data_IF_484951826390
#
_entry.id   IF_484951826390
#
_cell.length_a   1.000
_cell.length_b   1.000
_cell.length_c   1.000
_cell.angle_alpha   90.00
_cell.angle_beta   90.00
_cell.angle_gamma   90.00
#
_symmetry.space_group_name_H-M   'P 1'
#
loop_
_entity.id
_entity.type
_entity.pdbx_description
1 polymer ?
#
# COMPACT_ATOMS: atom_id res chain seq x y z
N UNK A 1 8.87 12.02 -11.34
CA UNK A 1 7.28 11.17 -10.98
C UNK A 1 8.35 9.29 -11.34
N UNK A 2 8.91 9.07 -12.81
CA UNK A 2 9.82 7.79 -12.88
C UNK A 2 10.59 7.20 -11.58
N UNK A 3 11.49 7.95 -10.99
CA UNK A 3 12.26 7.82 -10.10
C UNK A 3 11.48 7.61 -8.73
N UNK A 4 10.60 8.02 -8.29
CA UNK A 4 9.55 7.67 -7.31
C UNK A 4 8.64 5.96 -7.50
N UNK A 5 8.64 5.92 -8.60
CA UNK A 5 8.03 4.51 -8.69
C UNK A 5 9.03 3.36 -9.02
N UNK A 6 10.11 4.03 -9.31
CA UNK A 6 10.96 2.74 -8.81
C UNK A 6 11.52 2.57 -7.70
N UNK A 7 11.33 3.31 -6.68
CA UNK A 7 11.76 3.36 -5.41
C UNK A 7 10.13 2.79 -4.46
N UNK A 8 9.21 2.98 -5.47
CA UNK A 8 8.15 2.13 -4.79
C UNK A 8 7.94 0.52 -5.15
N UNK A 9 8.25 0.25 -6.43
CA UNK A 9 8.71 -1.50 -6.85
C UNK A 9 9.68 -2.12 -6.20
N UNK A 10 10.98 -1.06 -5.52
CA UNK A 10 12.00 -1.74 -4.49
C UNK A 10 11.75 -1.98 -3.30
N UNK A 11 11.12 -0.70 -2.91
CA UNK A 11 10.30 -0.80 -1.44
C UNK A 11 9.30 -2.23 -0.98
N UNK A 12 8.25 -2.07 -1.52
CA UNK A 12 7.63 -3.27 -1.44
C UNK A 12 7.74 -4.13 -1.84
N UNK A 13 9.19 -4.57 -2.52
CA UNK A 13 9.37 -5.74 -3.34
C UNK A 13 8.17 -6.16 -4.58
N UNK A 14 8.34 -5.49 -5.66
CA UNK A 14 7.18 -5.42 -6.68
C UNK A 14 8.03 -6.66 -7.77
N UNK A 15 8.19 -7.88 -7.17
CA UNK A 15 9.12 -8.63 -8.55
C UNK A 15 8.34 -8.61 -9.60
N UNK A 16 7.13 -8.73 -9.91
CA UNK A 16 6.56 -8.92 -11.35
C UNK A 16 6.08 -7.44 -11.52
N UNK A 17 6.56 -6.54 -11.35
CA UNK A 17 7.23 -5.21 -11.81
C UNK A 17 7.82 -4.68 -12.88
N UNK A 18 8.06 -3.81 -13.34
CA UNK A 18 9.28 -2.76 -14.48
C UNK A 18 10.65 -3.65 -14.01
N UNK A 19 11.06 -3.33 -12.81
CA UNK A 19 12.38 -3.24 -12.44
C UNK A 19 12.51 -5.21 -12.26
N UNK A 20 11.78 -6.33 -11.98
CA UNK A 20 11.68 -7.16 -11.80
C UNK A 20 11.32 -8.02 -13.57
N UNK A 21 10.44 -8.63 -13.36
CA UNK A 21 9.72 -9.63 -14.53
C UNK A 21 9.78 -8.27 -15.88
N UNK A 22 9.11 -6.98 -15.55
CA UNK A 22 8.88 -6.27 -16.82
C UNK A 22 7.12 -6.39 -17.31
N UNK A 23 6.52 -7.02 -15.92
CA UNK A 23 4.70 -6.48 -15.97
C UNK A 23 4.39 -5.27 -15.31
N UNK A 24 2.88 -5.23 -15.13
CA UNK A 24 2.36 -4.88 -14.22
C UNK A 24 2.88 -3.13 -13.95
N UNK A 25 2.71 -2.41 -15.25
CA UNK A 25 2.66 -0.82 -15.17
C UNK A 25 2.11 -0.99 -16.43
N UNK A 26 1.94 0.70 -16.27
CA UNK A 26 1.42 1.24 -17.76
C UNK A 26 2.06 2.24 -17.56
N UNK A 27 2.00 2.69 -19.08
CA UNK A 27 2.87 4.34 -19.29
C UNK A 27 1.65 5.16 -19.89
N UNK A 28 1.48 6.28 -19.50
CA UNK A 28 1.00 7.37 -20.13
C UNK A 28 1.50 8.43 -20.89
N UNK A 29 1.23 8.83 -21.73
CA UNK A 29 1.46 9.38 -22.47
C UNK A 29 1.15 10.79 -22.71
N UNK A 30 1.45 12.10 -21.46
CA UNK A 30 0.39 13.03 -22.05
C UNK A 30 0.30 13.59 -23.14
N UNK A 31 -0.66 14.28 -23.62
CA UNK A 31 -0.73 14.92 -24.79
C UNK A 31 0.05 16.13 -24.61
N UNK A 32 0.29 16.60 -26.16
CA UNK A 32 1.04 17.98 -26.13
C UNK A 32 2.54 18.19 -25.14
N UNK A 33 2.98 17.41 -24.13
CA UNK A 33 4.00 17.55 -23.79
C UNK A 33 5.53 17.19 -23.65
N UNK A 34 5.20 15.99 -24.26
CA UNK A 34 6.25 15.19 -24.75
C UNK A 34 6.45 14.24 -23.67
N UNK A 35 5.66 13.72 -22.04
CA UNK A 35 5.88 13.45 -20.90
C UNK A 35 5.51 12.24 -20.68
N UNK A 36 5.97 11.16 -20.30
CA UNK A 36 5.84 9.96 -19.82
C UNK A 36 5.69 9.43 -18.38
N UNK A 37 4.55 9.60 -18.13
CA UNK A 37 4.52 9.10 -16.47
C UNK A 37 4.26 7.25 -16.71
N UNK A 38 4.72 6.43 -15.33
CA UNK A 38 4.58 5.51 -15.27
C UNK A 38 3.59 5.22 -14.26
N UNK A 39 3.00 3.90 -14.58
CA UNK A 39 1.95 3.47 -12.81
C UNK A 39 2.37 1.82 -12.52
N UNK A 40 2.18 1.96 -11.73
CA UNK A 40 2.15 0.42 -10.88
C UNK A 40 0.67 -0.28 -11.04
N UNK A 41 0.31 -1.32 -11.14
CA UNK A 41 -0.91 -2.38 -10.82
C UNK A 41 -0.42 -3.41 -10.37
N UNK A 42 -1.40 -4.25 -10.22
CA UNK A 42 -1.23 -5.47 -9.45
C UNK A 42 -0.40 -5.69 -8.46
N UNK A 43 -1.00 -5.38 -6.75
CA UNK A 43 0.11 -5.30 -5.98
C UNK A 43 0.10 -6.74 -5.13
N UNK A 44 -0.68 -7.12 -5.67
CA UNK A 44 -1.19 -8.56 -4.42
C UNK A 44 0.20 -9.15 -4.11
N UNK A 45 1.04 -9.72 -4.57
CA UNK A 45 2.42 -9.82 -4.46
C UNK A 45 3.48 -9.15 -3.99
N UNK A 46 3.18 -8.27 -3.24
CA UNK A 46 4.23 -7.19 -2.70
C UNK A 46 4.26 -7.27 -1.22
N UNK A 47 5.02 -6.46 -0.32
CA UNK A 47 5.02 -6.29 0.98
C UNK A 47 5.70 -7.54 1.64
N UNK A 48 6.44 -8.29 1.03
CA UNK A 48 7.15 -9.37 1.56
C UNK A 48 6.47 -10.73 1.02
N UNK A 49 5.29 -10.86 0.54
CA UNK A 49 4.95 -12.15 -0.28
C UNK A 49 5.81 -12.66 -1.43
N UNK A 50 6.73 -13.63 -1.07
CA UNK A 50 7.55 -14.10 -2.45
C UNK A 50 8.63 -13.23 -2.55
N UNK A 51 9.14 -12.36 -1.48
CA UNK A 51 9.98 -11.24 -1.68
C UNK A 51 11.69 -12.19 -1.63
N UNK A 52 12.59 -12.17 -2.20
CA UNK A 52 13.71 -12.88 -1.89
C UNK A 52 15.05 -11.88 -1.77
N UNK A 53 14.48 -10.52 -2.98
CA UNK A 53 15.61 -9.29 -2.50
C UNK A 53 14.70 -8.32 -1.52
N UNK A 54 14.91 -9.02 -0.33
CA UNK A 54 14.84 -8.21 1.12
C UNK A 54 15.62 -6.66 1.29
N UNK A 55 16.82 -7.13 1.35
CA UNK A 55 17.72 -6.64 1.88
C UNK A 55 18.53 -6.21 0.60
N UNK A 56 19.65 -4.80 1.19
CA UNK A 56 20.89 -4.13 0.58
C UNK A 56 20.16 -3.08 -0.27
N UNK A 57 21.00 -2.47 -1.47
CA UNK A 57 20.68 -1.46 -2.28
C UNK A 57 19.91 -1.85 -3.38
N UNK A 58 19.36 -0.91 -4.35
CA UNK A 58 18.35 -1.36 -5.54
C UNK A 58 19.14 -2.26 -6.08
N UNK A 59 20.57 -1.67 -6.50
CA UNK A 59 21.46 -2.57 -7.37
C UNK A 59 21.80 -3.90 -6.84
N UNK A 60 21.20 -4.02 -5.56
CA UNK A 60 21.15 -5.45 -4.93
C UNK A 60 19.90 -6.14 -5.06
N UNK A 61 18.64 -5.57 -5.25
CA UNK A 61 17.66 -5.45 -5.72
C UNK A 61 17.29 -6.02 -7.04
N UNK A 62 17.89 -5.47 -8.02
CA UNK A 62 18.00 -5.89 -9.29
C UNK A 62 18.85 -7.22 -9.87
N UNK A 63 19.70 -6.99 -9.31
CA UNK A 63 20.15 -8.57 -8.86
C UNK A 63 19.89 -9.71 -8.53
N UNK A 64 18.80 -9.64 -7.59
CA UNK A 64 17.96 -10.56 -6.71
C UNK A 64 16.71 -10.76 -6.84
N UNK A 65 15.59 -9.62 -7.43
CA UNK A 65 14.35 -9.85 -7.48
C UNK A 65 13.92 -10.74 -8.43
N UNK A 66 14.63 -11.66 -8.98
CA UNK A 66 14.09 -12.68 -9.53
C UNK A 66 14.61 -14.05 -9.37
N UNK A 67 15.30 -13.98 -8.22
CA UNK A 67 16.00 -15.17 -7.79
C UNK A 67 14.86 -16.06 -6.84
N UNK A 68 14.55 -17.19 -7.44
CA UNK A 68 13.49 -18.11 -6.69
C UNK A 68 14.72 -19.26 -6.31
N UNK A 69 14.93 -19.66 -5.02
CA UNK A 69 15.45 -20.53 -4.17
C UNK A 69 15.19 -22.11 -4.94
N UNK A 70 14.01 -22.00 -4.58
CA UNK A 70 13.11 -23.19 -5.15
C UNK A 70 13.30 -23.58 -6.58
N UNK A 71 13.37 -22.75 -7.16
CA UNK A 71 14.04 -23.21 -8.80
C UNK A 71 15.57 -23.50 -9.33
N UNK A 72 15.91 -24.88 -9.63
CA UNK A 72 17.05 -24.98 -9.82
C UNK A 72 17.77 -23.91 -10.65
N UNK A 73 18.91 -23.59 -10.84
CA UNK A 73 19.82 -22.83 -11.22
C UNK A 73 19.75 -23.37 -12.77
N UNK A 74 19.71 -21.52 -13.53
CA UNK A 74 19.49 -22.59 -15.24
C UNK A 74 20.84 -23.56 -15.64
N UNK A 75 20.17 -24.27 -16.41
CA UNK A 75 21.18 -25.54 -16.87
C UNK A 75 22.44 -24.92 -17.99
N UNK A 76 22.41 -23.65 -18.28
CA UNK A 76 23.25 -23.10 -19.01
C UNK A 76 23.45 -21.53 -19.03
N UNK A 77 24.54 -20.71 -18.52
CA UNK A 77 25.11 -19.63 -18.69
C UNK A 77 25.18 -19.84 -16.49
N UNK A 78 25.89 -19.27 -15.61
CA UNK A 78 26.01 -19.68 -14.48
C UNK A 78 26.21 -18.05 -13.70
N UNK A 79 25.20 -17.39 -14.99
CA UNK A 79 24.51 -16.17 -14.03
C UNK A 79 22.85 -16.44 -13.76
N UNK A 80 22.38 -15.55 -12.90
CA UNK A 80 21.34 -15.80 -12.20
C UNK A 80 20.45 -15.14 -13.47
N UNK A 81 19.24 -15.09 -13.10
CA UNK A 81 18.44 -14.96 -14.20
C UNK A 81 18.43 -13.01 -13.98
N UNK A 82 19.76 -12.48 -14.81
CA UNK A 82 19.34 -11.28 -14.43
C UNK A 82 18.83 -10.54 -15.36
N UNK A 83 18.35 -9.37 -14.90
CA UNK A 83 17.28 -8.56 -15.42
C UNK A 83 18.07 -7.20 -15.60
N UNK A 84 18.29 -6.80 -16.86
CA UNK A 84 18.41 -5.63 -16.83
C UNK A 84 17.61 -4.33 -17.85
N UNK A 85 16.84 -3.54 -16.62
CA UNK A 85 15.58 -3.02 -17.18
C UNK A 85 16.69 -1.82 -17.69
N UNK A 86 15.95 -1.30 -18.93
CA UNK A 86 16.93 -0.03 -19.62
C UNK A 86 16.72 1.02 -19.07
N UNK A 87 15.56 1.34 -18.49
CA UNK A 87 15.44 2.70 -17.85
C UNK A 87 16.25 2.61 -16.52
N UNK A 88 16.50 1.55 -15.98
CA UNK A 88 17.28 1.67 -14.29
C UNK A 88 18.58 2.01 -14.68
N UNK A 89 19.27 1.01 -16.06
CA UNK A 89 20.64 1.29 -16.54
C UNK A 89 20.90 2.74 -17.21
N UNK A 90 19.84 3.11 -17.76
CA UNK A 90 19.90 4.57 -18.53
C UNK A 90 19.64 5.60 -17.96
N UNK A 91 18.40 5.55 -16.97
CA UNK A 91 18.07 6.74 -15.72
C UNK A 91 18.97 6.86 -14.50
N UNK A 92 18.81 5.64 -13.77
CA UNK A 92 18.45 5.45 -12.28
C UNK A 92 20.26 5.14 -12.32
N UNK A 93 21.09 4.64 -13.06
CA UNK A 93 22.71 4.39 -12.75
C UNK A 93 23.46 5.95 -13.67
N UNK A 94 22.27 6.78 -14.26
CA UNK A 94 22.95 8.36 -14.85
C UNK A 94 23.76 8.84 -13.88
N UNK A 95 25.21 9.39 -13.48
CA UNK A 95 26.23 10.16 -12.64
C UNK A 95 25.19 11.15 -12.23
N UNK A 96 24.29 11.70 -13.22
CA UNK A 96 24.05 13.14 -12.19
C UNK A 96 22.18 12.85 -11.72
N UNK A 97 21.74 11.53 -11.81
CA UNK A 97 20.40 11.56 -11.59
C UNK A 97 20.47 10.15 -10.64
N UNK A 98 21.38 9.28 -10.12
CA UNK A 98 21.68 8.28 -9.50
C UNK A 98 21.71 9.37 -7.89
N UNK A 99 22.33 10.58 -7.62
CA UNK A 99 22.30 11.27 -6.21
C UNK A 99 20.74 11.49 -6.15
N UNK A 100 19.89 12.30 -6.98
CA UNK A 100 18.57 12.66 -6.68
C UNK A 100 17.95 11.20 -6.47
N UNK A 101 17.85 10.16 -6.99
CA UNK A 101 17.29 8.71 -6.65
C UNK A 101 17.90 8.68 -5.22
N UNK A 102 19.16 8.86 -4.80
CA UNK A 102 19.25 8.24 -3.59
C UNK A 102 18.79 9.16 -2.08
N UNK A 103 18.88 10.14 -2.51
CA UNK A 103 18.68 11.44 -1.93
C UNK A 103 16.75 11.37 -1.64
N UNK A 104 15.97 11.14 -2.75
CA UNK A 104 14.65 10.51 -2.68
C UNK A 104 14.29 9.49 -2.24
N UNK A 105 15.14 8.59 -2.01
CA UNK A 105 14.76 7.05 -1.47
C UNK A 105 15.06 7.57 -0.20
N UNK A 106 16.08 8.20 0.41
CA UNK A 106 16.10 8.50 2.04
C UNK A 106 14.92 8.68 2.25
N UNK A 107 14.57 10.09 1.58
CA UNK A 107 13.17 11.05 2.40
C UNK A 107 12.13 10.24 1.85
N UNK A 108 11.97 9.06 1.54
CA UNK A 108 11.06 8.40 1.38
C UNK A 108 10.82 7.27 2.53
N UNK A 109 11.78 6.60 2.76
CA UNK A 109 12.41 5.36 3.60
C UNK A 109 12.08 5.95 5.21
N UNK A 110 13.16 7.50 5.05
CA UNK A 110 12.92 8.62 6.50
C UNK A 110 11.32 8.73 6.89
N UNK A 111 10.21 9.40 6.23
CA UNK A 111 9.56 10.33 6.61
C UNK A 111 8.16 9.72 6.10
N UNK A 112 8.43 8.41 5.43
CA UNK A 112 7.27 8.20 4.05
C UNK A 112 6.76 6.03 4.96
N UNK A 113 8.05 5.57 4.11
CA UNK A 113 8.12 4.01 4.30
C UNK A 113 8.83 3.41 5.45
N UNK A 114 8.18 3.36 6.83
CA UNK A 114 8.32 2.93 7.93
C UNK A 114 7.17 3.17 8.73
N UNK A 115 7.09 2.08 9.82
CA UNK A 115 5.98 1.39 10.67
C UNK A 115 5.64 3.06 11.72
N UNK A 116 6.63 4.15 11.72
CA UNK A 116 6.38 5.21 12.61
C UNK A 116 4.87 6.30 11.78
N UNK A 117 5.26 5.94 10.18
CA UNK A 117 4.48 6.58 9.35
C UNK A 117 3.30 6.02 8.31
N UNK A 118 3.60 4.56 8.54
CA UNK A 118 2.52 3.64 7.90
C UNK A 118 1.65 2.93 9.03
N UNK A 119 2.50 2.33 10.08
CA UNK A 119 1.52 1.82 10.80
C UNK A 119 0.01 2.25 11.52
N UNK A 120 -0.22 3.22 11.83
CA UNK A 120 -1.31 3.72 12.34
C UNK A 120 -2.56 3.71 10.91
N UNK A 121 -1.93 3.67 10.11
CA UNK A 121 -2.79 3.39 8.80
C UNK A 121 -3.28 1.93 8.26
N UNK A 122 -2.45 1.52 8.55
CA UNK A 122 -2.71 -0.40 8.72
C UNK A 122 -3.21 -0.60 9.52
N UNK A 123 -3.10 -0.38 10.93
CA UNK A 123 -4.05 -0.79 12.33
C UNK A 123 -5.31 0.39 11.75
N UNK A 124 -5.89 1.22 11.66
CA UNK A 124 -7.00 1.58 10.77
C UNK A 124 -7.90 0.92 10.08
N UNK A 125 -6.98 0.56 8.79
CA UNK A 125 -7.68 -0.43 8.06
C UNK A 125 -7.62 -1.96 8.29
N UNK A 126 -7.07 -2.52 9.18
CA UNK A 126 -7.12 -3.79 9.93
C UNK A 126 -8.38 -3.85 10.77
N UNK A 127 -8.90 -2.50 11.54
CA UNK A 127 -9.54 -1.91 12.47
C UNK A 127 -11.12 -1.95 11.96
N UNK A 128 -10.69 -1.53 10.64
CA UNK A 128 -12.04 -1.43 9.51
C UNK A 128 -12.95 -2.61 9.09
N UNK A 129 -11.44 -3.37 8.48
CA UNK A 129 -11.78 -4.54 7.50
C UNK A 129 -11.60 -5.99 8.68
N UNK A 130 -11.42 -5.95 9.83
CA UNK A 130 -11.03 -6.78 10.53
C UNK A 130 -12.62 -8.06 10.27
N UNK A 131 -13.87 -7.58 10.48
CA UNK A 131 -14.97 -8.28 11.12
C UNK A 131 -15.19 -8.61 9.58
N UNK A 132 -15.17 -7.97 8.37
CA UNK A 132 -15.23 -8.90 6.91
C UNK A 132 -14.36 -9.95 6.32
N UNK A 133 -13.30 -9.77 7.31
CA UNK A 133 -12.06 -10.47 6.64
C UNK A 133 -12.16 -11.50 7.64
N UNK A 134 -12.91 -11.76 9.01
CA UNK A 134 -13.00 -12.79 9.41
C UNK A 134 -14.13 -13.41 8.97
N UNK A 135 -15.24 -13.26 8.78
CA UNK A 135 -16.68 -13.44 7.83
C UNK A 135 -16.23 -14.16 6.76
N UNK A 136 -15.41 -13.39 5.68
CA UNK A 136 -14.87 -14.76 4.24
C UNK A 136 -14.58 -15.65 5.22
N UNK A 137 -13.21 -15.93 6.05
CA UNK A 137 -12.65 -16.79 6.69
C UNK A 137 -13.54 -17.84 7.29
N UNK A 138 -14.67 -17.44 8.36
CA UNK A 138 -15.22 -17.94 8.66
C UNK A 138 -16.66 -19.20 7.46
N UNK A 139 -17.45 -18.05 6.73
CA UNK A 139 -17.67 -18.42 5.55
C UNK A 139 -16.86 -19.53 5.13
N UNK A 140 -15.31 -19.68 4.27
CA UNK A 140 -14.92 -20.70 4.11
C UNK A 140 -14.50 -22.16 4.87
N UNK A 141 -14.41 -21.91 6.13
CA UNK A 141 -13.98 -23.12 7.00
C UNK A 141 -15.57 -23.63 7.58
N UNK A 142 -16.99 -23.18 7.16
CA UNK A 142 -17.73 -23.59 7.27
C UNK A 142 -18.84 -24.27 6.07
N UNK A 143 -17.96 -23.79 5.16
CA UNK A 143 -18.20 -24.04 3.16
C UNK A 143 -19.28 -23.67 2.91
N UNK A 144 -19.99 -22.42 3.41
CA UNK A 144 -21.02 -22.03 3.27
C UNK A 144 -21.36 -21.30 2.02
N UNK A 145 -20.28 -21.30 1.24
CA UNK A 145 -20.43 -21.14 -0.55
C UNK A 145 -19.28 -22.07 -1.29
N UNK A 146 -20.17 -22.21 -2.12
CA UNK A 146 -18.87 -23.44 -3.27
C UNK A 146 -17.52 -22.38 -3.50
N UNK A 147 -16.75 -23.22 -3.05
CA UNK A 147 -15.44 -22.32 -3.78
C UNK A 147 -14.46 -23.21 -4.88
N UNK A 148 -14.45 -22.96 -5.71
CA UNK A 148 -13.34 -23.30 -6.68
C UNK A 148 -12.14 -22.92 -6.18
N UNK A 149 -11.22 -24.18 -6.58
CA UNK A 149 -10.24 -24.01 -6.55
C UNK A 149 -9.11 -24.06 -7.83
N UNK A 150 -8.21 -23.27 -8.10
CA UNK A 150 -7.23 -23.87 -8.61
C UNK A 150 -6.66 -24.95 -8.78
N UNK A 151 -7.19 -26.13 -9.80
CA UNK A 151 -6.79 -27.17 -9.95
C UNK A 151 -5.14 -27.15 -10.50
N UNK A 152 -4.38 -27.27 -9.70
CA UNK A 152 -2.79 -27.60 -10.36
C UNK A 152 -2.27 -28.52 -9.47
N UNK A 153 -1.69 -29.76 -9.74
CA UNK A 153 -1.12 -31.17 -8.78
C UNK A 153 -0.49 -31.05 -7.90
N UNK A 154 0.22 -29.76 -7.31
CA UNK A 154 1.50 -29.38 -7.14
C UNK A 154 1.25 -28.22 -5.62
N UNK A 155 0.53 -27.73 -5.35
CA UNK A 155 0.17 -26.70 -4.16
C UNK A 155 -1.38 -26.50 -4.26
N UNK A 156 -1.40 -27.03 -2.59
CA UNK A 156 -2.55 -26.76 -2.18
C UNK A 156 -3.07 -25.79 -1.51
N UNK A 157 -3.68 -24.72 -2.31
CA UNK A 157 -3.91 -23.35 -1.70
C UNK A 157 -4.38 -23.33 -0.47
N UNK A 158 -2.94 -22.35 0.27
CA UNK A 158 -3.40 -22.11 1.62
C UNK A 158 -4.81 -21.97 2.05
N UNK A 159 -5.10 -22.68 3.08
CA UNK A 159 -6.53 -21.62 3.70
C UNK A 159 -6.61 -20.73 4.61
N UNK A 160 -6.96 -19.91 4.60
CA UNK A 160 -7.06 -18.46 5.32
C UNK A 160 -7.54 -18.69 6.82
N UNK A 161 -7.19 -18.11 7.50
CA UNK A 161 -7.15 -18.40 9.02
C UNK A 161 -6.72 -17.08 9.93
N UNK A 162 -7.13 -16.90 10.87
CA UNK A 162 -7.17 -15.71 11.75
C UNK A 162 -6.12 -15.63 12.20
N UNK A 163 -5.38 -16.49 12.91
CA UNK A 163 -4.23 -16.53 13.31
C UNK A 163 -3.10 -15.71 12.24
N UNK A 164 -2.52 -16.53 11.03
CA UNK A 164 -1.82 -15.94 9.88
C UNK A 164 -2.37 -14.56 9.75
N UNK A 165 -4.12 -14.12 9.32
CA UNK A 165 -3.92 -13.09 9.21
C UNK A 165 -3.99 -11.92 9.93
N UNK A 166 -3.77 -12.27 11.63
CA UNK A 166 -3.49 -11.30 12.47
C UNK A 166 -1.78 -11.24 12.40
N UNK A 167 -1.30 -12.04 12.20
CA UNK A 167 0.23 -12.24 12.08
C UNK A 167 0.43 -10.92 11.01
N UNK A 168 0.11 -10.92 9.79
CA UNK A 168 -0.04 -9.93 9.13
C UNK A 168 0.17 -8.40 9.57
N UNK A 169 -0.68 -8.03 10.66
CA UNK A 169 -0.86 -6.82 11.33
C UNK A 169 0.34 -6.64 12.99
N UNK A 170 0.46 -7.67 13.47
CA UNK A 170 1.20 -7.63 14.38
C UNK A 170 2.98 -7.57 13.91
N UNK A 171 3.28 -5.96 15.18
CA UNK A 171 4.64 -5.71 14.70
C UNK A 171 5.78 -6.08 15.76
N UNK A 172 5.22 -7.17 16.55
CA UNK A 172 6.46 -8.11 16.97
C UNK A 172 6.72 -9.67 16.41
N UNK A 173 5.99 -9.56 15.36
CA UNK A 173 6.16 -10.60 14.40
C UNK A 173 7.57 -10.61 13.54
N UNK A 174 8.37 -11.94 13.49
CA UNK A 174 9.65 -11.93 12.60
C UNK A 174 9.32 -12.23 11.42
N UNK A 175 8.18 -12.72 10.77
CA UNK A 175 8.01 -13.42 9.38
C UNK A 175 8.10 -12.35 8.00
N UNK A 176 8.90 -12.44 7.30
CA UNK A 176 9.20 -10.78 6.32
C UNK A 176 8.38 -11.19 5.84
N UNK A 177 7.54 -12.73 5.39
CA UNK A 177 6.32 -12.29 4.59
C UNK A 177 5.09 -11.58 5.23
N UNK A 178 5.17 -11.52 6.01
CA UNK A 178 4.42 -10.36 6.90
C UNK A 178 4.03 -9.00 6.55
N UNK A 179 3.25 -8.22 6.57
CA UNK A 179 2.89 -6.57 5.85
C UNK A 179 3.65 -6.16 7.02
N UNK A 180 3.49 -5.97 8.27
CA UNK A 180 4.18 -5.05 9.26
C UNK A 180 5.26 -5.55 9.46
N UNK A 181 5.88 -6.61 9.89
CA UNK A 181 7.19 -7.45 9.49
C UNK A 181 8.43 -6.87 8.66
N UNK A 182 7.43 -7.06 7.10
CA UNK A 182 8.34 -6.47 6.06
C UNK A 182 8.30 -4.98 5.99
N UNK A 183 7.73 -4.36 6.16
CA UNK A 183 8.08 -3.00 6.09
C UNK A 183 9.09 -2.26 7.48
N UNK A 184 8.91 -3.27 8.45
CA UNK A 184 10.11 -2.83 9.12
C UNK A 184 11.42 -3.17 9.27
N UNK A 185 11.37 -4.52 8.51
CA UNK A 185 12.71 -4.84 8.41
C UNK A 185 13.24 -4.34 6.99
N UNK A 186 12.55 -4.08 6.15
CA UNK A 186 12.96 -2.88 4.80
C UNK A 186 13.23 -1.71 5.43
N UNK A 187 12.14 -0.72 6.15
CA UNK A 187 12.18 0.06 6.41
C UNK A 187 14.32 0.40 7.50
N UNK A 188 14.35 -0.77 8.21
CA UNK A 188 15.68 -0.68 9.22
C UNK A 188 16.79 -1.04 8.24
N UNK A 189 16.59 -2.29 7.72
CA UNK A 189 18.02 -2.36 6.76
C UNK A 189 18.39 -1.15 5.92
N UNK A 190 17.30 -0.19 5.37
CA UNK A 190 17.88 0.85 4.31
C UNK A 190 18.05 1.84 5.88
N UNK A 191 17.93 2.28 6.27
CA UNK A 191 17.78 3.18 7.76
C UNK A 191 19.41 2.77 8.03
N UNK A 192 19.97 2.00 8.29
CA UNK A 192 21.40 1.31 8.57
C UNK A 192 22.19 1.53 7.33
N UNK A 193 21.68 1.35 6.18
CA UNK A 193 22.66 1.66 5.03
C UNK A 193 23.04 2.97 4.45
N UNK A 194 22.10 4.12 4.83
CA UNK A 194 22.19 5.23 4.51
C UNK A 194 22.15 6.06 5.69
N UNK A 195 22.41 5.54 7.08
CA UNK A 195 22.18 6.31 8.32
C UNK A 195 21.58 7.30 8.76
N UNK A 196 19.90 6.88 8.17
CA UNK A 196 18.85 7.85 8.38
C UNK A 196 18.19 7.70 9.76
N UNK A 197 17.44 7.84 10.49
CA UNK A 197 16.44 7.63 11.52
C UNK A 197 14.81 7.87 11.07
N UNK A 198 14.31 6.84 11.63
CA UNK A 198 13.33 6.69 11.10
C UNK A 198 12.03 7.66 11.71
N UNK A 199 11.34 7.80 10.93
CA UNK A 199 10.30 9.08 11.79
C UNK A 199 9.19 9.38 10.70
N UNK A 200 8.05 9.87 11.06
CA UNK A 200 6.20 9.99 10.67
C UNK A 200 5.81 11.23 10.25
N UNK A 201 7.42 12.38 10.23
CA UNK A 201 7.44 13.64 9.74
C UNK A 201 7.95 13.93 8.93
N UNK A 202 7.37 14.27 7.47
CA UNK A 202 8.28 15.53 6.55
C UNK A 202 7.97 16.15 6.47
N UNK A 203 8.53 16.73 5.36
CA UNK A 203 8.13 18.60 4.19
C UNK A 203 6.56 18.58 4.22
N UNK A 204 5.79 17.44 3.88
CA UNK A 204 4.35 17.94 3.97
C UNK A 204 3.43 17.18 5.22
N UNK A 205 4.12 16.92 6.43
CA UNK A 205 3.21 17.13 7.51
C UNK A 205 3.52 15.38 7.84
N UNK A 206 2.50 15.00 8.54
CA UNK A 206 2.62 13.41 9.34
C UNK A 206 1.93 12.96 8.62
N UNK A 207 2.22 11.52 8.29
CA UNK A 207 1.51 10.80 7.75
C UNK A 207 0.94 9.20 7.86
N UNK A 208 -0.03 8.64 7.44
CA UNK A 208 -0.66 7.66 8.63
C UNK A 208 -1.63 7.54 9.29
N UNK A 209 -2.54 9.15 9.70
CA UNK A 209 -3.45 9.37 10.84
C UNK A 209 -4.67 7.98 10.01
N UNK A 210 -5.97 8.32 11.01
CA UNK A 210 -7.00 8.07 10.48
C UNK A 210 -7.79 8.63 8.76
N UNK A 211 -8.47 8.39 8.03
CA UNK A 211 -8.81 8.78 6.87
C UNK A 211 -10.06 10.26 7.25
N UNK A 212 -9.95 10.76 7.75
CA UNK A 212 -11.16 11.72 7.85
C UNK A 212 -11.62 12.54 6.87
N UNK A 213 -12.63 12.86 6.82
CA UNK A 213 -13.67 13.26 5.51
C UNK A 213 -13.09 15.30 5.69
N UNK A 214 -12.66 15.57 5.05
CA UNK A 214 -12.32 17.11 4.71
C UNK A 214 -13.49 18.20 4.86
N UNK A 215 -13.91 18.08 5.78
CA UNK A 215 -14.85 18.97 6.31
C UNK A 215 -14.03 20.80 6.67
N UNK A 216 -13.66 21.48 5.75
CA UNK A 216 -13.15 22.93 5.50
C UNK A 216 -12.07 23.19 6.26
N UNK A 217 -11.22 23.82 5.26
CA UNK A 217 -10.52 24.67 5.96
C UNK A 217 -10.92 26.00 6.82
N UNK A 218 -10.16 26.01 7.92
CA UNK A 218 -10.28 27.32 8.61
C UNK A 218 -9.48 28.62 8.23
N UNK A 219 -10.23 29.54 7.86
CA UNK A 219 -10.10 31.28 7.59
C UNK A 219 -9.12 31.49 9.06
N UNK A 220 -7.85 31.79 8.80
CA UNK A 220 -7.19 32.52 9.67
C UNK A 220 -8.07 33.58 9.84
N UNK A 221 -8.59 34.11 11.02
CA UNK A 221 -8.56 35.74 11.51
C UNK A 221 -8.52 35.50 13.38
N UNK A 222 -6.98 36.28 13.43
CA UNK A 222 -6.50 36.80 14.64
C UNK A 222 -7.67 37.09 15.75
N UNK A 223 -7.65 36.82 17.35
CA UNK A 223 -6.92 37.68 18.44
C UNK A 223 -7.23 37.25 19.65
N UNK A 224 -5.93 36.52 20.54
CA UNK A 224 -5.74 36.80 22.12
C UNK A 224 -7.34 36.79 23.49
N UNK A 225 -6.51 35.60 23.44
CA UNK A 225 -6.24 35.03 25.16
C UNK A 225 -7.48 34.95 25.95
N UNK A 226 -7.96 33.66 26.62
CA UNK A 226 -6.88 33.38 27.90
C UNK A 226 -7.45 31.54 28.57
N UNK A 227 -7.11 30.88 28.70
CA UNK A 227 -6.84 29.50 29.64
C UNK A 227 -8.41 29.05 30.14
N UNK A 228 -8.34 28.29 29.30
CA UNK A 228 -9.31 26.41 30.13
C UNK A 228 -10.04 25.59 29.69
N UNK A 229 -10.46 24.55 29.32
CA UNK A 229 -10.94 23.65 29.08
C UNK A 229 -12.28 23.66 28.86
N UNK A 230 -12.97 23.58 27.86
CA UNK A 230 -14.15 22.78 27.95
C UNK A 230 -14.81 22.36 26.39
N UNK A 231 -14.80 21.25 26.46
CA UNK A 231 -16.17 20.22 25.50
C UNK A 231 -17.13 21.15 25.74
N UNK A 232 -17.91 21.43 25.61
CA UNK A 232 -19.57 21.70 25.51
C UNK A 232 -19.74 22.68 24.26
N UNK A 233 -20.34 21.99 23.45
CA UNK A 233 -21.88 21.98 23.54
C UNK A 233 -22.77 22.77 23.57
N UNK A 234 -23.58 22.78 22.22
CA UNK A 234 -24.30 23.59 22.24
C UNK A 234 -24.87 23.86 19.99
N UNK A 235 -25.55 23.06 20.26
CA UNK A 235 -26.89 22.68 19.06
C UNK A 235 -27.48 24.14 18.33
N UNK A 236 -26.81 24.01 16.92
CA UNK A 236 -27.87 24.74 15.76
C UNK A 236 -28.40 23.70 15.26
N UNK A 237 -29.77 23.96 14.97
CA UNK A 237 -30.75 23.38 14.23
C UNK A 237 -30.72 22.86 13.31
N UNK A 238 -31.00 21.51 12.90
CA UNK A 238 -31.24 20.88 11.55
C UNK A 238 -32.78 20.98 11.26
N UNK A 239 -32.75 22.07 10.06
CA UNK A 239 -34.32 22.25 9.59
C UNK A 239 -34.70 21.00 9.25
N UNK A 240 -35.67 20.50 9.76
CA UNK A 240 -36.47 19.02 9.28
C UNK A 240 -37.20 19.12 7.86
N UNK A 241 -37.33 20.15 7.54
CA UNK A 241 -38.30 19.68 6.36
C UNK A 241 -37.68 18.92 4.92
N UNK A 242 -36.78 19.29 4.86
CA UNK A 242 -35.70 18.31 4.10
C UNK A 242 -36.01 16.76 3.27
N UNK A 243 -36.01 16.01 4.93
CA UNK A 243 -36.32 14.73 5.14
C UNK A 243 -37.59 13.98 4.38
N UNK A 244 -38.55 14.97 5.34
CA UNK A 244 -40.00 14.48 4.71
C UNK A 244 -40.03 14.39 3.32
N UNK A 245 -39.96 15.21 2.62
CA UNK A 245 -40.28 15.28 0.75
C UNK A 245 -39.30 13.78 0.50
N UNK A 246 -38.34 13.44 0.65
CA UNK A 246 -37.68 12.29 -0.05
C UNK A 246 -38.71 10.69 0.46
N UNK A 247 -38.77 10.43 1.89
CA UNK A 247 -39.42 9.39 1.95
C UNK A 247 -40.41 9.26 1.84
N UNK A 248 -41.48 10.37 0.94
CA UNK A 248 -43.10 10.50 0.63
C UNK A 248 -42.72 10.36 -1.05
N UNK A 249 -41.95 10.69 -1.27
CA UNK A 249 -41.48 10.59 -2.85
C UNK A 249 -41.24 8.54 -3.21
N UNK A 250 -40.73 7.98 -2.89
CA UNK A 250 -40.50 6.11 -2.36
C UNK A 250 -41.31 5.63 -2.44
N UNK A 251 -42.05 6.04 -1.51
CA UNK A 251 -43.36 5.63 -0.77
C UNK A 251 -44.53 5.43 -2.17
N UNK A 252 -45.06 6.90 -2.68
CA UNK A 252 -45.77 7.01 -3.57
C UNK A 252 -45.51 6.36 -5.09
N UNK A 253 -44.20 6.01 -5.13
CA UNK A 253 -43.55 5.26 -6.00
C UNK A 253 -43.79 3.87 -6.38
N UNK A 254 -43.31 3.05 -4.87
CA UNK A 254 -43.84 1.89 -4.78
C UNK A 254 -44.80 1.13 -4.93
N UNK A 255 -45.86 2.63 -4.04
CA UNK A 255 -47.71 2.11 -4.08
C UNK A 255 -48.16 2.18 -5.73
N UNK A 256 -47.24 3.04 -6.63
CA UNK A 256 -48.24 2.84 -8.26
C UNK A 256 -47.55 1.74 -8.71
N UNK A 257 -46.10 1.43 -8.37
CA UNK A 257 -46.01 -0.04 -8.98
C UNK A 257 -46.60 -1.22 -8.48
N UNK A 258 -47.03 -1.45 -7.34
CA UNK A 258 -48.04 -2.28 -6.88
C UNK A 258 -49.68 -2.33 -7.75
N UNK A 259 -50.12 -1.13 -8.03
CA UNK A 259 -51.09 -0.96 -8.69
C UNK A 259 -51.30 -1.45 -9.90
N UNK A 260 -49.61 -1.71 -10.32
CA UNK A 260 -49.71 -1.83 -12.09
C UNK A 260 -49.65 -3.17 -12.22
N UNK A 261 -50.12 -4.04 -11.52
CA UNK A 261 -49.47 -5.40 -11.04
C UNK A 261 -50.35 -6.43 -10.48
#
# INVERSE_FOLDING_TARGET
MFLKYMIIEYLICHSDGYLGNGNNFFIYVKPNNEKYYFFSYDFDLTFGKWCFAKEGTIDDYILHVLDDPSEPPPTYGSETKKRDPFLYTQIINHPEIRPKFDQLLKDIVQNLFNLNALGPRIDYFYEFLRDDMYWDIDNYAFNTFDTKYFNKKDREQELPNKAKTDAQYNELDTDTENLKSFIKYKSENIAQIFNIQLQSKGEFGEVGGKLMTIGKAKNDDNNNNSDKTTASGSSIRINKSSFSSLLITTIISILIILMIF
#
